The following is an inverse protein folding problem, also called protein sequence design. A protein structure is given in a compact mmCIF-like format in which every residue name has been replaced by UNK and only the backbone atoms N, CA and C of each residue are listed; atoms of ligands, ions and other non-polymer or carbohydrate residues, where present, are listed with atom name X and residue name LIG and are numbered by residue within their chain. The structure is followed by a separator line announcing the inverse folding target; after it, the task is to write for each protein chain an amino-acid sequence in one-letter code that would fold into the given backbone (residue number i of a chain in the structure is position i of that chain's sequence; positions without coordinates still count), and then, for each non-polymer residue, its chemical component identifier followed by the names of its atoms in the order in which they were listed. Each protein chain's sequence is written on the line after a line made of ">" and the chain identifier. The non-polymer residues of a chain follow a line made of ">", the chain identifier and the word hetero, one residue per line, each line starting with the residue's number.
data_IF_361339973305
#
_entry.id   IF_361339973305
#
_cell.length_a   1.000
_cell.length_b   1.000
_cell.length_c   1.000
_cell.angle_alpha   90.00
_cell.angle_beta   90.00
_cell.angle_gamma   90.00
#
_symmetry.space_group_name_H-M   'P 1'
#
loop_
_entity.id
_entity.type
_entity.pdbx_description
1 polymer ?
#
# COMPACT_ATOMS: atom_id res chain seq x y z
N UNK A 1 9.02 12.16 0.94
CA UNK A 1 8.10 11.29 1.23
C UNK A 1 6.97 12.02 2.72
N UNK A 2 6.92 12.00 3.29
CA UNK A 2 6.27 12.53 3.91
C UNK A 2 4.63 13.32 3.65
N UNK A 3 4.61 14.39 2.88
CA UNK A 3 3.84 14.97 2.18
C UNK A 3 2.60 13.88 0.87
N UNK A 4 3.65 13.20 0.44
CA UNK A 4 2.87 11.98 -0.33
C UNK A 4 2.65 11.02 0.24
N UNK A 5 3.55 10.04 1.49
CA UNK A 5 2.99 8.97 1.91
C UNK A 5 2.58 9.00 3.38
N UNK A 6 1.78 10.31 3.93
CA UNK A 6 1.56 10.48 5.15
C UNK A 6 2.81 10.50 6.29
N UNK A 7 2.58 10.87 7.56
CA UNK A 7 3.89 10.44 8.76
C UNK A 7 4.31 8.78 9.05
N UNK A 8 3.04 8.21 8.94
CA UNK A 8 3.10 6.98 8.72
C UNK A 8 3.52 5.96 8.16
N UNK A 9 2.90 6.09 6.46
CA UNK A 9 3.83 5.75 5.90
C UNK A 9 5.47 6.42 5.31
N UNK A 10 5.64 7.31 5.24
CA UNK A 10 7.08 7.32 5.48
C UNK A 10 8.31 7.25 6.81
N UNK A 11 7.33 7.22 7.74
CA UNK A 11 8.55 6.10 8.78
C UNK A 11 8.19 4.92 8.12
N UNK A 12 7.49 4.38 8.26
CA UNK A 12 7.62 2.67 7.94
C UNK A 12 8.70 2.56 6.81
N UNK A 13 8.61 3.36 5.96
CA UNK A 13 9.59 3.41 4.83
C UNK A 13 10.80 3.26 5.20
N UNK A 14 11.08 4.73 5.91
CA UNK A 14 12.64 5.34 6.67
C UNK A 14 12.98 3.67 7.03
N UNK A 15 12.07 3.17 7.97
CA UNK A 15 12.44 1.72 8.88
C UNK A 15 12.95 0.82 7.63
N UNK A 16 12.01 0.02 7.15
CA UNK A 16 12.47 -0.48 5.97
C UNK A 16 13.86 -0.24 5.56
N UNK A 17 14.33 1.15 5.18
CA UNK A 17 15.52 1.34 4.45
C UNK A 17 16.62 0.95 5.29
N UNK A 18 16.33 1.24 6.46
CA UNK A 18 17.22 0.91 7.60
C UNK A 18 17.65 -0.38 8.27
N UNK A 19 16.77 -1.03 7.25
CA UNK A 19 16.88 -2.43 7.73
C UNK A 19 16.12 -2.91 9.10
N UNK A 20 15.25 -2.33 9.43
CA UNK A 20 14.69 -2.38 10.83
C UNK A 20 13.67 -3.47 10.31
N UNK A 21 13.21 -4.97 10.91
CA UNK A 21 12.57 -5.69 10.69
C UNK A 21 10.73 -5.70 11.04
N UNK A 22 10.49 -4.83 10.12
CA UNK A 22 8.99 -3.94 9.51
C UNK A 22 8.27 -5.25 8.61
N UNK A 23 7.09 -5.66 9.30
CA UNK A 23 6.01 -6.19 8.13
C UNK A 23 6.31 -5.84 7.06
N UNK A 24 6.00 -6.44 5.59
CA UNK A 24 5.71 -5.68 4.45
C UNK A 24 4.58 -5.50 4.06
N UNK A 25 4.62 -4.20 3.20
CA UNK A 25 3.07 -3.74 2.88
C UNK A 25 3.55 -2.45 2.30
N UNK A 26 1.85 -1.59 1.74
CA UNK A 26 2.36 -0.95 0.30
C UNK A 26 1.39 0.20 1.48
N UNK A 27 1.64 1.61 0.94
CA UNK A 27 0.61 2.80 1.28
C UNK A 27 0.33 3.38 0.01
N UNK A 28 -0.92 3.52 -0.50
CA UNK A 28 -2.02 4.84 -1.33
C UNK A 28 -1.51 5.53 -0.48
N UNK A 29 -0.83 7.05 -1.76
CA UNK A 29 -0.58 7.96 -1.45
C UNK A 29 -1.86 8.77 -1.39
N UNK A 30 -1.07 10.43 -0.65
CA UNK A 30 -2.07 11.28 -0.09
C UNK A 30 -2.74 11.98 -1.70
N UNK A 31 -2.18 11.75 -2.61
CA UNK A 31 -2.73 12.26 -4.00
C UNK A 31 -3.61 11.22 -4.38
N UNK A 32 -3.67 10.12 -4.24
CA UNK A 32 -5.53 9.58 -4.15
C UNK A 32 -6.23 9.87 -3.28
N UNK A 33 -5.45 10.31 -2.20
CA UNK A 33 -6.87 10.88 -1.65
C UNK A 33 -8.17 12.07 -1.86
N UNK A 34 -6.73 12.60 -2.76
CA UNK A 34 -7.18 14.16 -3.52
C UNK A 34 -7.84 13.79 -4.73
N UNK A 35 -7.39 13.05 -5.74
CA UNK A 35 -8.03 12.57 -6.83
C UNK A 35 -9.20 11.49 -6.40
N UNK A 36 -9.68 11.29 -5.87
CA UNK A 36 -10.99 10.43 -4.92
C UNK A 36 -11.63 11.49 -4.62
N UNK A 37 -11.65 12.51 -4.00
CA UNK A 37 -12.39 13.77 -3.95
C UNK A 37 -13.15 14.77 -5.04
N UNK A 38 -11.70 14.52 -6.01
CA UNK A 38 -12.16 15.31 -7.57
C UNK A 38 -12.93 14.36 -8.34
N UNK A 39 -12.71 13.07 -7.95
CA UNK A 39 -13.63 12.58 -9.03
C UNK A 39 -15.08 12.09 -8.39
N UNK A 40 -15.73 13.18 -7.81
CA UNK A 40 -16.74 13.04 -6.86
C UNK A 40 -17.35 11.30 -5.94
N UNK A 41 -16.08 11.61 -5.25
CA UNK A 41 -15.97 10.15 -4.41
C UNK A 41 -16.20 8.56 -5.03
N UNK A 42 -15.17 8.71 -6.22
CA UNK A 42 -14.86 7.40 -6.90
C UNK A 42 -13.70 6.97 -7.02
N UNK A 43 -13.08 6.21 -7.11
CA UNK A 43 -11.39 5.61 -7.20
C UNK A 43 -11.36 6.28 -8.19
N UNK A 44 -10.10 6.82 -8.39
CA UNK A 44 -9.41 6.58 -9.57
C UNK A 44 -9.24 5.83 -10.90
N UNK A 45 -9.47 6.10 -11.87
CA UNK A 45 -9.04 4.83 -12.77
C UNK A 45 -7.60 4.21 -12.83
N UNK A 46 -7.96 2.46 -12.66
CA UNK A 46 -6.04 1.80 -12.35
C UNK A 46 -5.98 1.95 -10.92
N UNK A 47 -6.46 2.66 -10.12
CA UNK A 47 -6.69 1.86 -8.29
C UNK A 47 -6.27 0.75 -7.57
N UNK A 48 -7.16 0.19 -8.36
CA UNK A 48 -7.87 -1.31 -8.36
C UNK A 48 -6.97 -2.12 -8.35
N UNK A 49 -6.43 -2.29 -9.83
CA UNK A 49 -5.55 -3.10 -10.64
C UNK A 49 -3.65 -2.52 -10.01
N UNK A 50 -3.40 -1.37 -9.18
CA UNK A 50 -2.36 -1.18 -8.44
C UNK A 50 -2.55 -1.24 -7.12
N UNK A 51 -3.96 -1.52 -6.92
CA UNK A 51 -3.67 -2.12 -5.42
C UNK A 51 -3.32 -3.80 -5.57
N UNK A 52 -4.04 -4.56 -6.44
CA UNK A 52 -3.64 -5.97 -6.75
C UNK A 52 -2.46 -6.21 -7.08
N UNK A 53 -1.62 -5.62 -7.67
CA UNK A 53 -0.38 -5.88 -8.01
C UNK A 53 0.45 -5.59 -7.15
N UNK A 54 0.09 -4.61 -5.80
CA UNK A 54 1.09 -5.06 -4.96
C UNK A 54 0.42 -5.53 -3.64
N UNK A 55 -0.79 -5.89 -3.64
CA UNK A 55 -0.94 -7.45 -2.58
C UNK A 55 -0.31 -8.65 -3.16
N UNK A 56 -0.46 -8.57 -4.65
CA UNK A 56 0.27 -9.76 -4.92
C UNK A 56 1.82 -10.14 -4.75
N UNK A 57 2.53 -8.75 -4.42
CA UNK A 57 3.93 -8.50 -4.19
C UNK A 57 3.93 -8.60 -2.69
N UNK A 58 3.18 -8.35 -1.61
CA UNK A 58 3.06 -8.44 -0.52
C UNK A 58 2.77 -9.87 -0.36
N UNK A 59 2.12 -10.89 -1.03
CA UNK A 59 1.74 -12.42 -0.76
C UNK A 59 2.64 -12.85 -1.16
N UNK A 60 3.39 -12.38 -2.32
CA UNK A 60 4.83 -13.13 -2.49
C UNK A 60 5.83 -12.85 -1.00
N UNK A 61 5.88 -11.57 -0.59
CA UNK A 61 7.21 -11.84 0.53
C UNK A 61 6.61 -11.70 1.90
N UNK A 62 5.13 -12.23 2.09
CA UNK A 62 4.82 -13.24 3.19
C UNK A 62 4.42 -14.56 3.11
N UNK A 63 4.39 -15.20 1.98
CA UNK A 63 4.68 -16.42 1.67
C UNK A 63 3.14 -16.57 1.82
N UNK A 64 2.24 -15.94 2.17
CA UNK A 64 0.76 -15.91 2.51
C UNK A 64 -0.17 -15.64 1.77
N UNK A 65 -1.54 -15.73 1.77
CA UNK A 65 -2.23 -15.35 0.26
C UNK A 65 -3.68 -14.75 0.71
N UNK A 66 -4.17 -13.43 0.25
CA UNK A 66 -4.62 -12.52 0.72
C UNK A 66 -6.54 -13.19 0.86
N UNK A 67 -7.00 -13.82 2.21
CA UNK A 67 -7.99 -14.60 2.08
C UNK A 67 -8.11 -16.16 2.08
N UNK A 68 -7.08 -16.48 1.71
CA UNK A 68 -6.86 -17.75 1.51
C UNK A 68 -7.40 -18.58 2.93
N UNK A 69 -8.23 -19.86 2.77
CA UNK A 69 -8.30 -20.74 3.54
C UNK A 69 -7.52 -21.55 4.52
N UNK A 70 -6.90 -21.81 3.83
CA UNK A 70 -5.17 -22.72 4.06
C UNK A 70 -4.36 -22.32 4.82
N UNK A 71 -3.94 -20.44 4.56
CA UNK A 71 -2.92 -19.74 4.71
C UNK A 71 -3.21 -18.68 4.26
N UNK A 72 -3.84 -17.83 4.86
CA UNK A 72 -4.36 -16.65 5.36
C UNK A 72 -3.48 -15.15 5.06
#
# INVERSE_FOLDING_TARGET
>A
MKNLLGGKGANLAEMTNLGIPVPPGFTISTEVCVAYYENSRKWPIGLEQEVDENLRKLEQAIGAKFGDSENP
#
